data_IF_834547726532
#
_entry.id   IF_834547726532
#
_cell.length_a   1.000
_cell.length_b   1.000
_cell.length_c   1.000
_cell.angle_alpha   90.00
_cell.angle_beta   90.00
_cell.angle_gamma   90.00
#
_symmetry.space_group_name_H-M   'P 1'
#
loop_
_entity.id
_entity.type
_entity.pdbx_description
1 polymer ?
#
# COMPACT_ATOMS: atom_id res chain seq x y z
N UNK A 1 -14.10 -72.31 -14.86
CA UNK A 1 -13.67 -71.60 -14.25
C UNK A 1 -13.41 -70.17 -14.59
N UNK A 2 -14.55 -68.79 -15.10
CA UNK A 2 -14.32 -67.97 -16.00
C UNK A 2 -13.67 -67.02 -14.57
N UNK A 3 -12.29 -66.16 -15.39
CA UNK A 3 -11.42 -65.38 -14.76
C UNK A 3 -12.75 -63.73 -15.07
N UNK A 4 -13.22 -63.22 -14.33
CA UNK A 4 -13.84 -61.26 -14.16
C UNK A 4 -12.25 -61.11 -14.58
N UNK A 5 -12.03 -60.22 -15.63
CA UNK A 5 -11.48 -59.69 -16.07
C UNK A 5 -11.73 -58.18 -15.58
N UNK A 6 -11.26 -57.72 -14.55
CA UNK A 6 -11.67 -56.44 -13.85
C UNK A 6 -11.28 -55.02 -14.61
N UNK A 7 -12.07 -54.76 -14.99
CA UNK A 7 -11.90 -53.64 -15.76
C UNK A 7 -11.34 -52.64 -15.31
N UNK A 8 -9.84 -51.47 -16.20
CA UNK A 8 -9.55 -50.56 -15.68
C UNK A 8 -9.97 -48.95 -15.24
N UNK A 9 -11.66 -48.98 -15.15
CA UNK A 9 -12.25 -48.08 -15.04
C UNK A 9 -11.61 -47.03 -13.84
N UNK A 10 -11.25 -48.21 -12.69
CA UNK A 10 -11.00 -46.94 -11.44
C UNK A 10 -9.95 -46.22 -11.70
N UNK A 11 -9.27 -46.16 -12.37
CA UNK A 11 -7.97 -45.46 -12.54
C UNK A 11 -8.12 -44.52 -13.73
N UNK A 12 -9.18 -44.65 -14.71
CA UNK A 12 -9.70 -43.33 -15.87
C UNK A 12 -10.29 -42.23 -14.90
N UNK A 13 -11.26 -42.65 -13.76
CA UNK A 13 -11.85 -41.71 -13.25
C UNK A 13 -11.42 -40.92 -11.98
N UNK A 14 -9.72 -41.31 -11.82
CA UNK A 14 -8.66 -40.89 -11.00
C UNK A 14 -8.10 -39.41 -11.70
N UNK A 15 -8.00 -39.79 -12.83
CA UNK A 15 -7.19 -38.97 -13.71
C UNK A 15 -8.03 -38.06 -14.48
N UNK A 16 -9.37 -37.83 -14.53
CA UNK A 16 -10.44 -36.99 -14.89
C UNK A 16 -10.70 -36.57 -13.48
N UNK A 17 -10.68 -36.63 -12.24
CA UNK A 17 -10.65 -35.86 -10.82
C UNK A 17 -9.39 -35.25 -10.71
N UNK A 18 -8.40 -35.90 -11.36
CA UNK A 18 -7.04 -34.91 -10.77
C UNK A 18 -7.11 -33.74 -11.79
N UNK A 19 -7.42 -34.00 -13.12
CA UNK A 19 -7.32 -32.88 -14.51
C UNK A 19 -8.29 -31.67 -13.74
N UNK A 20 -9.77 -31.87 -13.10
CA UNK A 20 -10.34 -31.16 -12.87
C UNK A 20 -10.23 -30.68 -11.70
N UNK A 21 -9.26 -30.86 -10.42
CA UNK A 21 -8.70 -30.41 -9.11
C UNK A 21 -7.76 -29.33 -9.70
N UNK A 22 -7.08 -29.72 -10.60
CA UNK A 22 -5.69 -28.69 -10.76
C UNK A 22 -6.29 -27.40 -11.31
N UNK A 23 -7.60 -26.92 -12.11
CA UNK A 23 -8.07 -25.97 -12.42
C UNK A 23 -8.29 -25.30 -11.11
N UNK A 24 -9.26 -25.79 -10.31
CA UNK A 24 -10.09 -25.47 -9.38
C UNK A 24 -8.92 -25.14 -8.16
N UNK A 25 -8.09 -25.92 -8.02
CA UNK A 25 -7.02 -25.37 -6.99
C UNK A 25 -6.32 -23.85 -7.71
N UNK A 26 -5.52 -23.54 -8.34
CA UNK A 26 -5.70 -22.64 -9.55
C UNK A 26 -6.30 -21.46 -8.99
N UNK A 27 -7.83 -21.40 -9.58
CA UNK A 27 -8.92 -20.89 -8.81
C UNK A 27 -8.99 -20.14 -7.43
N UNK A 28 -8.99 -21.22 -6.34
CA UNK A 28 -9.03 -21.02 -4.71
C UNK A 28 -7.49 -20.45 -4.67
N UNK A 29 -6.63 -20.78 -5.10
CA UNK A 29 -5.53 -20.12 -4.32
C UNK A 29 -5.56 -18.38 -5.15
N UNK A 30 -5.90 -18.44 -6.42
CA UNK A 30 -5.94 -16.98 -6.70
C UNK A 30 -6.87 -16.26 -6.28
N UNK A 31 -7.92 -16.63 -5.42
CA UNK A 31 -8.77 -15.97 -5.06
C UNK A 31 -8.22 -15.84 -3.38
N UNK A 32 -7.43 -16.64 -2.98
CA UNK A 32 -6.86 -15.96 -1.42
C UNK A 32 -5.43 -15.09 -1.83
N UNK A 33 -5.12 -14.87 -2.87
CA UNK A 33 -3.91 -14.09 -3.17
C UNK A 33 -4.57 -12.46 -3.72
N UNK A 34 -5.88 -12.50 -4.27
CA UNK A 34 -6.47 -11.43 -4.33
C UNK A 34 -7.17 -10.84 -3.15
N UNK A 35 -7.58 -11.80 -2.27
CA UNK A 35 -7.94 -11.41 -0.94
C UNK A 35 -6.84 -10.42 0.11
N UNK A 36 -5.59 -11.18 0.25
CA UNK A 36 -4.48 -10.12 0.86
C UNK A 36 -3.99 -9.20 0.00
N UNK A 37 -4.48 -8.83 -0.98
CA UNK A 37 -4.02 -7.95 -1.97
C UNK A 37 -5.27 -6.67 -1.97
N UNK A 38 -6.35 -6.95 -1.90
CA UNK A 38 -7.39 -6.21 -1.77
C UNK A 38 -7.68 -6.17 -0.19
N UNK A 39 -7.16 -6.62 0.94
CA UNK A 39 -6.86 -6.08 2.47
C UNK A 39 -5.52 -5.23 2.13
N UNK A 40 -5.03 -5.20 1.43
CA UNK A 40 -3.75 -4.77 1.89
C UNK A 40 -3.92 -3.44 1.59
N UNK A 41 -4.58 -3.19 -0.25
CA UNK A 41 -5.25 -1.78 -0.75
C UNK A 41 -6.44 -0.94 -0.36
N UNK A 42 -7.16 -1.71 0.73
CA UNK A 42 -8.27 -0.95 1.42
C UNK A 42 -7.26 -0.18 3.00
N UNK A 43 -6.46 -1.36 3.35
CA UNK A 43 -5.65 -0.57 4.34
C UNK A 43 -4.32 0.39 4.52
N UNK A 44 -3.79 0.56 3.02
CA UNK A 44 -2.60 1.21 3.04
C UNK A 44 -3.56 2.45 3.00
N UNK A 45 -5.03 2.71 2.03
CA UNK A 45 -6.28 3.58 1.52
C UNK A 45 -6.46 4.09 2.50
N UNK A 46 -6.49 3.78 3.92
CA UNK A 46 -7.34 4.35 4.67
C UNK A 46 -5.97 5.00 5.66
N UNK A 47 -5.23 4.11 5.96
CA UNK A 47 -3.84 4.74 6.51
C UNK A 47 -3.49 6.06 5.65
N UNK A 48 -3.44 6.31 4.83
CA UNK A 48 -2.93 7.39 3.58
C UNK A 48 -4.28 8.81 3.43
N UNK A 49 -5.63 8.42 3.93
CA UNK A 49 -6.79 8.89 4.34
C UNK A 49 -6.51 9.78 5.17
N UNK A 50 -6.35 8.81 7.06
CA UNK A 50 -5.78 9.07 8.37
C UNK A 50 -4.81 10.40 8.31
N UNK A 51 -4.02 10.01 7.66
CA UNK A 51 -2.37 10.93 7.53
C UNK A 51 -2.70 11.97 7.12
N UNK A 52 -3.10 12.29 5.58
CA UNK A 52 -3.99 13.22 5.14
C UNK A 52 -5.15 14.28 5.99
N UNK A 53 -5.99 14.04 6.56
CA UNK A 53 -6.52 14.08 7.63
C UNK A 53 -6.02 15.05 8.65
N UNK A 54 -4.55 14.01 9.29
CA UNK A 54 -4.35 14.63 10.52
C UNK A 54 -3.18 15.97 9.26
N UNK A 55 -2.90 15.73 8.78
CA UNK A 55 -2.09 16.95 8.00
C UNK A 55 -2.82 18.34 7.61
N UNK A 56 -3.87 18.17 7.39
CA UNK A 56 -5.34 19.22 7.34
C UNK A 56 -5.36 19.82 8.82
N UNK A 57 -5.18 19.29 9.75
CA UNK A 57 -5.32 19.64 11.00
C UNK A 57 -4.21 20.11 11.85
N UNK A 58 -3.08 19.96 11.59
CA UNK A 58 -1.74 20.01 12.01
C UNK A 58 -1.68 22.08 11.85
N UNK A 59 -1.52 22.40 13.63
CA UNK A 59 -1.52 23.82 14.17
C UNK A 59 -0.18 23.19 14.33
N UNK A 60 0.37 24.67 13.50
CA UNK A 60 1.44 25.34 13.40
C UNK A 60 1.82 26.22 15.01
N UNK A 61 3.41 25.71 15.19
CA UNK A 61 3.78 26.04 16.61
C UNK A 61 4.44 27.23 16.33
N UNK A 62 4.36 28.62 16.89
CA UNK A 62 4.21 30.18 17.08
C UNK A 62 6.07 30.22 16.79
N UNK A 63 6.85 29.14 17.46
CA UNK A 63 8.54 29.79 18.16
C UNK A 63 8.99 29.12 16.63
N UNK A 64 8.55 28.00 15.99
CA UNK A 64 9.23 27.25 14.97
C UNK A 64 8.81 28.14 13.57
N UNK A 65 9.97 28.16 12.65
CA UNK A 65 10.06 28.43 11.35
C UNK A 65 9.14 27.51 10.21
N UNK A 66 8.52 28.20 9.43
CA UNK A 66 7.93 27.52 8.23
C UNK A 66 8.44 26.17 8.55
N UNK A 67 9.68 25.76 7.94
CA UNK A 67 10.52 24.55 7.62
C UNK A 67 10.49 23.47 8.72
N UNK A 68 10.78 24.18 9.92
CA UNK A 68 10.64 23.40 11.43
C UNK A 68 9.14 22.79 11.15
N UNK A 69 8.10 23.18 11.19
CA UNK A 69 6.71 23.02 11.10
C UNK A 69 6.02 22.45 10.13
N UNK A 70 6.57 22.57 8.72
CA UNK A 70 6.49 21.24 7.67
C UNK A 70 7.33 20.13 8.12
N UNK A 71 7.82 20.39 8.33
CA UNK A 71 9.08 19.02 8.70
C UNK A 71 8.04 18.08 10.01
N UNK A 72 7.61 18.85 11.30
CA UNK A 72 6.41 18.76 12.10
C UNK A 72 5.33 17.48 11.55
N UNK A 73 4.81 18.29 10.69
CA UNK A 73 3.63 18.14 10.37
C UNK A 73 4.08 16.85 9.41
N UNK A 74 4.68 16.82 8.77
CA UNK A 74 5.55 15.36 7.76
C UNK A 74 5.33 14.94 8.68
N UNK A 75 6.27 14.43 9.73
CA UNK A 75 6.54 13.58 10.56
C UNK A 75 5.17 12.78 11.35
N UNK A 76 4.19 14.09 11.85
CA UNK A 76 3.20 13.71 12.20
C UNK A 76 1.97 12.82 11.40
N UNK A 77 1.92 13.27 10.22
CA UNK A 77 1.28 12.28 9.05
C UNK A 77 1.99 11.40 9.05
N UNK A 78 3.35 10.78 8.74
CA UNK A 78 3.93 9.59 8.69
C UNK A 78 3.51 8.90 9.97
N UNK A 79 3.54 9.38 11.16
CA UNK A 79 3.55 8.89 12.17
C UNK A 79 2.23 8.01 11.90
N UNK A 80 1.30 8.89 11.33
CA UNK A 80 -0.38 8.37 11.56
C UNK A 80 -0.63 7.49 10.51
N UNK A 81 0.04 7.65 9.00
CA UNK A 81 -0.03 6.59 8.30
C UNK A 81 0.41 5.22 8.78
N UNK A 82 1.96 4.77 9.27
CA UNK A 82 2.63 4.12 9.54
C UNK A 82 1.56 3.47 10.88
N UNK A 83 0.91 3.91 12.08
CA UNK A 83 -0.01 3.82 13.18
C UNK A 83 -1.30 3.07 12.32
N UNK A 84 -1.42 3.81 11.44
CA UNK A 84 -3.37 2.94 10.98
C UNK A 84 -2.72 2.03 9.89
N UNK A 85 -1.66 1.15 9.47
CA UNK A 85 -1.03 0.29 8.86
C UNK A 85 -1.43 -1.20 9.01
N UNK A 86 -1.45 -0.94 10.59
CA UNK A 86 -1.31 -2.39 11.54
C UNK A 86 -0.02 -2.86 11.13
N UNK A 87 -0.91 -4.28 10.66
CA UNK A 87 0.48 -5.50 10.84
C UNK A 87 1.03 -5.16 9.06
N UNK A 88 0.80 -4.62 8.08
CA UNK A 88 0.52 -4.06 7.07
C UNK A 88 2.41 -3.80 7.58
N UNK A 89 2.81 -2.60 8.47
CA UNK A 89 3.97 -2.47 8.44
C UNK A 89 5.00 -3.44 8.80
N UNK A 90 4.62 -4.81 9.51
CA UNK A 90 5.51 -5.88 10.10
C UNK A 90 6.09 -6.55 8.89
N UNK A 91 4.76 -7.22 8.17
CA UNK A 91 4.90 -8.02 6.74
C UNK A 91 5.45 -7.49 5.61
N UNK A 92 5.85 -5.81 5.72
CA UNK A 92 6.83 -5.35 4.42
C UNK A 92 7.45 -4.15 5.03
N UNK A 93 8.62 -4.51 5.94
CA UNK A 93 9.77 -3.23 6.06
C UNK A 93 9.96 -1.94 5.01
N UNK A 94 8.67 -2.06 3.82
CA UNK A 94 9.74 -1.23 2.82
C UNK A 94 9.14 0.43 3.39
N UNK A 95 8.17 0.44 4.28
CA UNK A 95 8.00 2.37 4.76
C UNK A 95 9.64 2.26 5.54
N UNK A 96 10.00 3.36 4.77
CA UNK A 96 11.05 4.15 5.70
C UNK A 96 11.10 3.92 7.09
N UNK A 97 11.97 3.71 7.63
CA UNK A 97 12.84 3.66 9.51
C UNK A 97 13.21 5.27 9.28
N UNK A 98 13.65 5.94 8.32
CA UNK A 98 14.48 6.88 8.20
C UNK A 98 13.60 8.08 8.85
N UNK A 99 14.12 9.28 9.32
CA UNK A 99 13.52 10.43 10.40
C UNK A 99 13.83 11.49 9.09
N UNK A 100 14.67 11.19 7.59
CA UNK A 100 15.47 12.25 6.99
C UNK A 100 14.23 12.43 5.87
N UNK A 101 14.33 13.28 5.05
CA UNK A 101 13.36 13.70 4.54
C UNK A 101 13.44 14.66 3.39
N UNK A 102 13.74 13.94 2.20
CA UNK A 102 13.86 15.07 0.97
C UNK A 102 13.27 15.68 0.20
N UNK A 103 13.50 16.97 0.10
CA UNK A 103 12.82 17.93 -0.28
C UNK A 103 13.09 18.27 -1.72
N UNK A 104 11.75 18.09 -2.32
CA UNK A 104 11.87 18.84 -3.79
C UNK A 104 11.30 19.94 -4.40
N UNK A 105 11.22 21.35 -4.03
CA UNK A 105 10.39 22.03 -4.22
C UNK A 105 9.31 22.38 -2.91
N UNK A 106 7.98 21.82 -3.55
CA UNK A 106 6.90 21.49 -2.45
C UNK A 106 6.56 20.64 -2.11
N UNK A 107 7.23 19.12 -2.67
CA UNK A 107 7.16 17.62 -2.70
C UNK A 107 8.14 17.17 -1.53
N UNK A 108 7.72 16.99 -0.61
CA UNK A 108 8.68 15.93 0.61
C UNK A 108 8.87 14.39 0.64
N UNK A 109 9.36 13.80 0.15
CA UNK A 109 9.99 12.25 0.20
C UNK A 109 10.27 11.63 1.42
N UNK A 110 10.10 10.32 1.98
CA UNK A 110 10.65 9.93 3.15
C UNK A 110 10.28 8.48 2.62
N UNK A 111 11.56 7.49 2.26
CA UNK A 111 10.57 6.16 1.54
C UNK A 111 10.04 6.09 0.64
N UNK A 112 8.90 5.25 0.92
CA UNK A 112 7.60 4.99 0.11
C UNK A 112 5.82 6.21 0.23
N UNK A 113 6.82 7.09 1.09
CA UNK A 113 5.59 7.95 1.32
C UNK A 113 6.12 9.75 1.08
N UNK A 114 5.34 9.72 0.53
CA UNK A 114 5.06 11.10 -0.35
C UNK A 114 4.42 12.13 0.16
N UNK A 115 4.63 13.53 0.15
CA UNK A 115 3.52 14.29 0.94
C UNK A 115 4.35 15.53 0.15
N UNK A 116 3.13 16.15 -0.15
CA UNK A 116 2.95 17.09 -1.71
C UNK A 116 1.84 18.24 -1.13
N UNK A 117 2.56 19.66 -1.09
CA UNK A 117 1.30 20.77 -0.67
C UNK A 117 1.51 21.39 -1.84
N UNK A 118 0.56 21.88 -2.34
CA UNK A 118 -0.21 22.91 -3.63
C UNK A 118 0.62 23.96 -2.36
N UNK A 119 1.50 25.20 -3.93
CA UNK A 119 1.45 26.38 -3.35
C UNK A 119 1.06 27.73 -4.01
N UNK A 120 -0.11 27.82 -3.98
CA UNK A 120 -0.71 28.77 -4.74
C UNK A 120 0.16 30.27 -4.56
N UNK A 121 -0.36 30.64 -5.61
CA UNK A 121 0.88 32.43 -5.68
C UNK A 121 -0.17 33.23 -4.86
N UNK A 122 0.86 33.63 -4.45
CA UNK A 122 0.75 35.33 -3.28
C UNK A 122 0.07 34.29 -1.83
N UNK A 123 0.40 33.36 -1.63
CA UNK A 123 0.66 32.74 0.10
C UNK A 123 1.81 33.24 0.79
N UNK A 124 2.03 34.35 1.87
CA UNK A 124 2.62 34.60 2.40
C UNK A 124 3.48 33.12 3.03
N UNK A 125 4.67 32.73 3.38
CA UNK A 125 5.61 32.08 3.88
C UNK A 125 5.34 31.70 5.41
N UNK A 126 5.02 32.66 6.17
CA UNK A 126 4.41 32.41 7.57
C UNK A 126 3.38 31.77 7.41
N UNK A 127 2.74 32.00 6.57
CA UNK A 127 0.98 31.14 6.69
C UNK A 127 1.02 30.27 6.99
N UNK A 128 0.20 29.48 7.73
CA UNK A 128 0.37 28.33 8.20
C UNK A 128 -0.61 27.15 7.64
N UNK A 129 -0.53 27.44 6.05
CA UNK A 129 -0.90 26.80 4.89
C UNK A 129 -2.47 26.30 4.96
N UNK A 130 -3.47 27.00 5.57
CA UNK A 130 -4.39 27.45 5.39
C UNK A 130 -5.51 27.63 3.68
N UNK A 131 -5.90 26.62 3.57
CA UNK A 131 -6.85 26.87 2.40
C UNK A 131 -5.81 25.94 1.21
N UNK A 132 -4.54 25.56 1.38
CA UNK A 132 -3.66 24.90 0.48
C UNK A 132 -3.91 23.22 0.26
N UNK A 133 -4.01 22.69 -0.78
CA UNK A 133 -4.40 20.87 -0.73
C UNK A 133 -2.74 20.67 -0.26
N UNK A 134 -3.00 19.29 0.54
CA UNK A 134 -2.38 18.48 1.02
C UNK A 134 -2.55 17.14 0.10
N UNK A 135 -1.49 16.86 -0.50
CA UNK A 135 -1.21 15.53 -1.01
C UNK A 135 -0.32 14.48 0.01
N UNK A 136 -0.66 13.13 0.85
CA UNK A 136 -0.29 12.15 1.06
C UNK A 136 -0.72 11.00 0.10
N UNK A 137 0.81 10.29 -0.21
CA UNK A 137 0.85 9.64 -1.40
C UNK A 137 1.70 8.15 -0.80
N UNK A 138 1.20 7.34 -0.77
CA UNK A 138 2.14 5.74 0.07
C UNK A 138 2.18 4.66 -0.73
N UNK A 139 3.06 4.00 -0.91
CA UNK A 139 3.38 3.31 -1.91
C UNK A 139 3.68 1.81 -1.33
N UNK A 140 3.13 0.91 -1.47
CA UNK A 140 2.89 -0.37 -0.53
C UNK A 140 3.37 -1.29 -1.50
N UNK A 141 4.30 -2.32 -1.32
CA UNK A 141 4.89 -3.52 -1.78
C UNK A 141 4.42 -4.89 -1.24
N UNK A 142 3.45 -5.32 -1.60
CA UNK A 142 2.60 -6.68 -1.47
C UNK A 142 3.31 -7.44 -1.80
N UNK A 143 3.59 -8.68 -1.04
CA UNK A 143 4.35 -9.86 -1.34
C UNK A 143 3.60 -10.82 -1.94
N UNK A 144 4.09 -11.46 -2.76
CA UNK A 144 2.99 -12.43 -3.65
C UNK A 144 3.15 -13.61 -3.53
N UNK A 145 2.39 -14.20 -2.35
CA UNK A 145 2.75 -16.03 -1.79
C UNK A 145 2.73 -16.97 -2.74
N UNK A 146 1.81 -17.05 -3.96
CA UNK A 146 1.70 -17.71 -5.10
C UNK A 146 2.58 -17.66 -6.41
N UNK A 147 3.41 -18.52 -6.40
CA UNK A 147 4.77 -18.28 -7.65
C UNK A 147 3.55 -18.34 -8.68
N UNK A 148 2.17 -18.83 -8.88
CA UNK A 148 1.94 -19.30 -10.43
C UNK A 148 1.18 -18.28 -10.54
N UNK A 149 0.14 -17.15 -9.34
CA UNK A 149 0.22 -16.41 -9.75
C UNK A 149 0.64 -14.69 -9.82
N UNK A 150 1.91 -14.86 -9.03
CA UNK A 150 2.82 -13.93 -9.32
C UNK A 150 3.24 -13.89 -10.64
N UNK A 151 3.16 -14.34 -11.59
CA UNK A 151 3.91 -14.80 -12.68
C UNK A 151 3.09 -14.00 -13.51
N UNK A 152 1.57 -13.52 -13.39
CA UNK A 152 0.73 -12.89 -13.90
C UNK A 152 0.49 -11.02 -13.67
N UNK A 153 1.24 -11.13 -12.47
CA UNK A 153 0.92 -9.51 -11.89
C UNK A 153 2.15 -8.76 -12.55
N UNK A 154 2.23 -7.39 -12.39
CA UNK A 154 3.42 -6.78 -12.78
C UNK A 154 3.92 -6.53 -11.12
N UNK A 155 5.25 -6.92 -11.44
CA UNK A 155 6.21 -6.80 -10.10
C UNK A 155 7.03 -6.11 -10.21
N UNK A 156 7.76 -5.47 -8.89
CA UNK A 156 8.97 -4.90 -8.90
C UNK A 156 10.04 -5.70 -9.28
N UNK A 157 11.23 -5.30 -8.73
CA UNK A 157 12.74 -5.52 -8.94
C UNK A 157 12.51 -7.23 -7.71
N UNK A 158 12.49 -6.69 -6.51
CA UNK A 158 12.41 -7.80 -5.50
C UNK A 158 11.05 -8.58 -5.77
N UNK A 159 10.25 -8.36 -7.08
CA UNK A 159 9.26 -9.36 -7.31
C UNK A 159 8.08 -9.15 -6.30
N UNK A 160 7.75 -8.15 -6.00
CA UNK A 160 6.40 -8.02 -5.36
C UNK A 160 5.45 -6.93 -5.91
N UNK A 161 3.76 -6.93 -5.55
CA UNK A 161 3.05 -5.90 -6.42
C UNK A 161 3.25 -4.34 -5.85
N UNK A 162 3.37 -3.60 -6.25
CA UNK A 162 3.15 -2.44 -5.97
C UNK A 162 1.44 -2.02 -5.93
N UNK A 163 1.33 -1.20 -4.46
CA UNK A 163 0.00 -0.94 -4.45
C UNK A 163 0.07 0.51 -3.63
N UNK A 164 -0.17 1.73 -4.49
CA UNK A 164 -0.12 2.79 -4.78
C UNK A 164 -1.55 3.40 -4.18
N UNK A 165 -1.78 4.41 -2.72
CA UNK A 165 -2.98 4.86 -2.72
C UNK A 165 -2.52 6.16 -2.42
N UNK A 166 -3.05 7.68 -2.93
CA UNK A 166 -3.01 8.62 -2.62
C UNK A 166 -4.22 9.71 -2.76
N UNK A 167 -4.13 10.60 -1.43
CA UNK A 167 -5.34 11.43 -1.32
C UNK A 167 -5.10 12.71 -0.77
N UNK A 168 -6.04 13.65 -1.43
CA UNK A 168 -5.70 14.69 -1.50
C UNK A 168 -6.32 15.73 -0.66
N UNK A 169 -6.27 16.31 0.66
CA UNK A 169 -7.54 17.63 1.17
C UNK A 169 -7.10 18.80 1.35
N UNK A 170 -7.85 19.68 1.15
CA UNK A 170 -7.70 20.83 2.04
C UNK A 170 -7.51 21.11 3.21
N UNK A 171 -6.19 21.80 3.66
CA UNK A 171 -5.89 22.27 4.97
C UNK A 171 -6.79 23.33 5.58
N UNK A 172 -7.32 23.30 6.75
CA UNK A 172 -8.27 24.30 7.29
C UNK A 172 -7.61 25.00 8.74
#
# INVERSE_FOLDING_TARGET
MRRRRRHPETGQSLVEFALVMMPLFVIILGIIQFGFIFNAYVTITNATREGARLGTVYVYEPGFSKSQNDLARNNAIKDRVLGSMNLLTKTAPQFSTSTTWTQSGTTFTNGDLVVTYSNPAGVPETDPRVGQQITVRALYHQDLIIPLIAQLLPRDANGRLGLTSEVTMVAN
#
